data_IF_493762857891
#
_entry.id   IF_493762857891
#
_cell.length_a   1.000
_cell.length_b   1.000
_cell.length_c   1.000
_cell.angle_alpha   90.00
_cell.angle_beta   90.00
_cell.angle_gamma   90.00
#
_symmetry.space_group_name_H-M   'P 1'
#
loop_
_entity.id
_entity.type
_entity.pdbx_description
1 polymer ?
#
# COMPACT_ATOMS: atom_id res chain seq x y z
N UNK A 1 27.98 -5.57 15.06
CA UNK A 1 26.26 -6.45 14.97
C UNK A 1 25.54 -5.73 14.07
N UNK A 2 24.81 -5.75 12.55
CA UNK A 2 23.86 -5.28 12.13
C UNK A 2 22.59 -4.93 12.38
N UNK A 3 21.73 -4.01 13.17
CA UNK A 3 20.01 -3.82 13.32
C UNK A 3 19.97 -4.32 12.20
N UNK A 4 18.98 -5.58 11.70
CA UNK A 4 17.63 -5.61 10.76
C UNK A 4 16.85 -4.78 11.35
N UNK A 5 16.45 -3.37 11.00
CA UNK A 5 15.02 -2.88 10.92
C UNK A 5 14.19 -4.05 10.64
N UNK A 6 13.17 -4.15 11.35
CA UNK A 6 11.94 -4.92 11.09
C UNK A 6 11.29 -4.41 10.10
N UNK A 7 11.07 -5.52 8.99
CA UNK A 7 9.92 -5.20 7.93
C UNK A 7 8.88 -4.22 8.22
N UNK A 8 8.76 -4.51 9.34
CA UNK A 8 7.11 -3.79 9.57
C UNK A 8 7.35 -2.32 9.55
N UNK A 9 8.31 -1.85 10.41
CA UNK A 9 8.64 -0.35 10.69
C UNK A 9 8.80 0.17 9.46
N UNK A 10 10.30 -0.46 8.32
CA UNK A 10 10.55 0.08 7.13
C UNK A 10 9.11 0.18 6.26
N UNK A 11 8.25 -0.40 6.20
CA UNK A 11 7.29 -0.67 5.39
C UNK A 11 5.82 0.64 5.91
N UNK A 12 6.30 0.95 7.15
CA UNK A 12 5.43 1.56 7.91
C UNK A 12 6.22 3.26 7.56
N UNK A 13 6.93 3.59 7.34
CA UNK A 13 8.36 4.57 7.10
C UNK A 13 7.97 4.86 5.43
N UNK A 14 7.81 3.43 4.68
CA UNK A 14 7.82 3.66 3.17
C UNK A 14 6.58 3.91 2.96
N UNK A 15 5.26 3.82 3.64
CA UNK A 15 3.46 3.84 3.02
C UNK A 15 3.15 4.81 3.65
N UNK A 16 3.86 5.33 4.76
CA UNK A 16 3.84 6.95 5.26
C UNK A 16 3.59 8.09 3.85
N UNK A 17 4.65 7.62 2.87
CA UNK A 17 4.20 8.76 1.86
C UNK A 17 2.89 8.34 1.01
N UNK A 18 1.84 9.25 0.92
CA UNK A 18 0.91 9.01 -0.08
C UNK A 18 0.52 8.28 -1.49
N UNK A 19 2.07 8.71 -2.26
CA UNK A 19 2.14 7.73 -3.41
C UNK A 19 2.57 6.75 -3.18
N UNK A 20 3.54 6.18 -2.32
CA UNK A 20 3.89 4.65 -2.22
C UNK A 20 2.47 3.81 -1.84
N UNK A 21 2.07 5.10 -0.95
CA UNK A 21 1.08 4.11 -0.15
C UNK A 21 0.17 3.96 -1.22
N UNK A 22 -0.68 4.52 -2.52
CA UNK A 22 -1.37 4.80 -3.56
C UNK A 22 -1.09 3.24 -4.88
N UNK A 23 0.69 3.38 -5.15
CA UNK A 23 1.11 2.63 -5.92
C UNK A 23 1.06 0.96 -5.05
N UNK A 24 1.18 0.91 -4.06
CA UNK A 24 1.29 0.03 -3.26
C UNK A 24 -0.21 -0.62 -3.45
N UNK A 25 -0.81 -0.29 -3.10
CA UNK A 25 -2.79 -0.60 -3.01
C UNK A 25 -2.92 -0.94 -4.54
N UNK A 26 -2.50 -0.64 -5.70
CA UNK A 26 -2.28 -0.42 -7.22
C UNK A 26 -1.89 -1.84 -7.24
N UNK A 27 -0.44 -1.58 -7.27
CA UNK A 27 0.33 -3.26 -7.18
C UNK A 27 -0.73 -4.58 -6.35
N UNK A 28 -0.95 -4.14 -4.94
CA UNK A 28 -1.93 -5.31 -4.59
C UNK A 28 -2.96 -5.84 -5.39
N UNK A 29 -3.98 -4.80 -5.64
CA UNK A 29 -5.43 -5.29 -6.40
C UNK A 29 -4.75 -5.56 -7.66
N UNK A 30 -4.16 -5.24 -8.42
CA UNK A 30 -3.70 -6.14 -10.17
C UNK A 30 -2.81 -7.29 -9.52
N UNK A 31 -2.35 -7.92 -8.50
CA UNK A 31 -1.68 -9.17 -8.29
C UNK A 31 -2.97 -9.75 -7.73
N UNK A 32 -3.79 -9.82 -6.86
CA UNK A 32 -5.08 -10.41 -6.78
C UNK A 32 -5.90 -10.06 -7.86
N UNK A 33 -6.55 -9.69 -8.91
CA UNK A 33 -6.58 -10.25 -9.79
C UNK A 33 -6.32 -11.02 -10.49
N UNK A 34 -4.99 -11.23 -10.65
CA UNK A 34 -4.61 -12.38 -11.64
C UNK A 34 -4.43 -13.23 -10.52
N UNK A 35 -4.16 -14.04 -9.19
CA UNK A 35 -4.06 -14.57 -8.78
C UNK A 35 -5.22 -15.13 -7.65
N UNK A 36 -5.72 -14.17 -7.64
CA UNK A 36 -7.17 -14.73 -6.74
C UNK A 36 -6.99 -14.73 -5.02
N UNK A 37 -6.04 -14.33 -4.65
CA UNK A 37 -5.31 -14.15 -2.98
C UNK A 37 -5.87 -12.79 -2.33
N UNK A 38 -7.31 -13.02 -1.91
CA UNK A 38 -7.86 -12.11 -1.40
C UNK A 38 -6.96 -11.35 0.38
N UNK A 39 -6.35 -12.72 1.02
CA UNK A 39 -5.67 -12.40 2.03
C UNK A 39 -4.90 -11.67 1.75
N UNK A 40 -3.61 -11.33 0.63
CA UNK A 40 -2.57 -10.36 0.07
C UNK A 40 -3.20 -9.40 0.34
N UNK A 41 -4.21 -9.14 -0.42
CA UNK A 41 -5.11 -7.74 -0.75
C UNK A 41 -5.57 -7.07 1.00
N UNK A 42 -6.17 -8.23 1.21
CA UNK A 42 -6.37 -7.28 2.44
C UNK A 42 -5.62 -6.82 3.38
N UNK A 43 -4.48 -7.42 3.52
CA UNK A 43 -3.08 -7.60 4.22
C UNK A 43 -2.35 -6.43 3.98
N UNK A 44 -2.43 -5.62 2.47
CA UNK A 44 -1.77 -5.13 1.89
C UNK A 44 -3.06 -3.36 2.01
N UNK A 45 -3.86 -3.74 1.96
CA UNK A 45 -4.93 -2.51 2.11
C UNK A 45 -5.02 -2.07 4.12
N UNK A 46 -4.87 -3.51 4.83
CA UNK A 46 -4.60 -3.00 6.00
C UNK A 46 -3.31 -2.34 6.73
N UNK A 47 -2.13 -2.68 6.07
CA UNK A 47 -0.76 -1.99 5.91
C UNK A 47 -0.45 -0.54 5.90
N UNK A 48 -1.11 0.01 4.69
CA UNK A 48 -1.20 1.14 4.07
C UNK A 48 -2.65 2.11 4.99
N UNK A 49 -3.65 1.52 5.71
CA UNK A 49 -4.65 2.22 6.40
C UNK A 49 -3.54 2.81 7.72
N UNK A 50 -2.74 1.68 8.12
CA UNK A 50 -1.80 1.62 9.79
C UNK A 50 -0.89 3.03 9.10
N UNK A 51 -0.21 2.72 8.26
CA UNK A 51 0.84 3.86 8.05
C UNK A 51 0.80 4.93 7.81
N UNK A 52 -1.00 5.54 7.23
CA UNK A 52 -1.18 6.60 6.50
C UNK A 52 -1.94 7.42 8.18
N UNK A 53 -2.04 6.62 8.80
CA UNK A 53 -2.57 7.02 10.11
C UNK A 53 -4.35 6.81 11.14
N UNK A 54 -4.37 5.35 9.90
CA UNK A 54 -6.10 4.65 10.40
C UNK A 54 -6.72 5.32 9.25
N UNK A 55 -7.97 4.85 9.50
CA UNK A 55 -9.03 4.84 8.81
C UNK A 55 -9.58 6.11 8.39
N UNK A 56 -9.35 7.31 9.64
CA UNK A 56 -9.90 8.72 9.66
C UNK A 56 -8.79 9.36 8.38
N UNK A 57 -7.60 9.11 9.01
CA UNK A 57 -6.46 10.19 8.23
C UNK A 57 -6.45 9.52 6.58
N UNK A 58 -6.46 7.91 6.56
CA UNK A 58 -6.57 7.53 5.08
C UNK A 58 -7.56 8.19 4.11
N UNK A 59 -8.85 7.95 4.95
CA UNK A 59 -10.02 8.73 4.51
C UNK A 59 -9.96 9.58 3.63
N UNK A 60 -9.43 10.53 4.75
CA UNK A 60 -9.24 11.98 4.31
C UNK A 60 -8.46 12.01 3.25
N UNK A 61 -7.15 11.57 3.44
CA UNK A 61 -6.15 12.07 2.60
C UNK A 61 -6.27 11.24 0.99
N UNK A 62 -7.46 10.20 1.15
CA UNK A 62 -7.55 9.25 -0.31
C UNK A 62 -8.81 10.14 -0.42
N UNK A 63 -9.66 10.81 -0.16
CA UNK A 63 -11.25 11.45 -0.69
C UNK A 63 -12.05 10.35 -0.90
N UNK A 64 -11.86 9.29 0.43
CA UNK A 64 -12.69 8.49 0.57
C UNK A 64 -13.75 8.82 1.31
N UNK A 65 -14.67 8.01 1.92
CA UNK A 65 -15.70 8.17 3.13
C UNK A 65 -14.87 7.25 4.14
N UNK A 66 -14.67 7.48 5.45
CA UNK A 66 -13.85 6.85 6.55
C UNK A 66 -15.02 5.66 6.66
N UNK A 67 -16.07 5.70 6.71
CA UNK A 67 -17.31 4.13 6.92
C UNK A 67 -16.97 3.23 5.91
N UNK A 68 -16.82 3.51 4.50
CA UNK A 68 -16.31 2.75 3.50
C UNK A 68 -14.60 2.00 3.45
N UNK A 69 -14.15 3.19 4.05
CA UNK A 69 -12.40 2.28 4.60
C UNK A 69 -12.73 1.31 5.46
N UNK A 70 -13.64 1.97 6.75
CA UNK A 70 -13.87 1.12 7.70
C UNK A 70 -14.63 -0.38 7.56
N UNK A 71 -15.75 -0.13 6.50
CA UNK A 71 -16.47 -1.77 6.00
C UNK A 71 -15.60 -2.60 5.22
N UNK A 72 -14.58 -2.02 4.54
CA UNK A 72 -13.48 -2.99 3.80
C UNK A 72 -12.67 -3.10 4.62
N UNK A 73 -11.93 -2.61 5.90
CA UNK A 73 -11.31 -3.35 6.61
C UNK A 73 -12.21 -4.49 7.49
N UNK A 74 -13.36 -4.34 7.91
CA UNK A 74 -14.17 -5.27 8.98
C UNK A 74 -14.23 -6.50 8.40
N UNK A 75 -15.59 -6.03 7.15
CA UNK A 75 -15.99 -7.25 6.35
C UNK A 75 -14.88 -8.23 5.26
N UNK A 76 -13.65 -7.76 5.33
CA UNK A 76 -12.41 -8.19 4.47
C UNK A 76 -13.17 -8.56 2.96
N UNK A 77 -13.82 -7.89 2.40
CA UNK A 77 -14.71 -7.81 1.13
C UNK A 77 -13.98 -7.78 0.28
N UNK A 78 -13.22 -8.01 -0.77
CA UNK A 78 -12.43 -7.79 -1.90
C UNK A 78 -13.35 -6.41 -2.68
N UNK A 79 -14.30 -6.76 -2.36
CA UNK A 79 -14.93 -5.83 -3.91
C UNK A 79 -14.91 -4.87 -3.43
N UNK A 80 -15.32 -4.45 -1.82
CA UNK A 80 -15.21 -3.67 -1.19
C UNK A 80 -13.78 -2.59 -1.19
N UNK A 81 -12.89 -3.41 -0.84
CA UNK A 81 -11.24 -2.68 -0.98
C UNK A 81 -10.55 -2.62 -2.28
N UNK A 82 -11.14 -2.87 -3.41
CA UNK A 82 -11.18 -2.88 -4.71
C UNK A 82 -12.04 -1.34 -5.10
N UNK A 83 -12.58 -1.31 -4.68
CA UNK A 83 -13.45 -0.03 -4.51
C UNK A 83 -13.52 1.46 -4.13
N UNK A 84 -12.50 1.20 -2.90
CA UNK A 84 -11.65 1.94 -2.09
C UNK A 84 -10.56 2.27 -2.80
N UNK A 85 -9.63 1.27 -3.68
CA UNK A 85 -8.70 1.39 -4.20
C UNK A 85 -8.33 2.14 -5.36
N UNK A 86 -9.30 2.08 -6.15
CA UNK A 86 -10.01 2.28 -7.36
C UNK A 86 -10.47 3.86 -7.25
N UNK A 87 -10.64 4.68 -6.50
CA UNK A 87 -11.52 5.87 -6.22
C UNK A 87 -9.85 6.80 -5.87
N UNK A 88 -8.88 5.99 -5.20
CA UNK A 88 -7.66 6.49 -4.92
C UNK A 88 -7.22 7.48 -6.63
N UNK A 89 -6.92 9.11 -6.17
CA UNK A 89 -6.32 9.30 -7.59
C UNK A 89 -5.08 8.88 -7.97
N UNK A 90 -5.17 8.85 -9.28
CA UNK A 90 -4.49 8.06 -9.77
C UNK A 90 -2.89 8.95 -9.88
N UNK A 91 -1.69 8.00 -9.89
CA UNK A 91 -0.82 9.06 -9.85
C UNK A 91 -0.53 10.08 -11.17
N UNK A 92 -0.41 11.17 -10.46
CA UNK A 92 0.38 12.60 -11.34
C UNK A 92 1.58 12.18 -11.39
N UNK A 93 2.35 11.07 -11.99
CA UNK A 93 3.63 10.34 -12.21
C UNK A 93 4.52 11.34 -13.10
N UNK A 94 5.33 12.42 -12.56
CA UNK A 94 6.49 12.87 -12.93
C UNK A 94 7.26 12.45 -12.29
N UNK A 95 8.22 11.27 -12.91
CA UNK A 95 9.46 10.68 -11.91
C UNK A 95 9.74 9.60 -11.53
N UNK A 96 9.82 8.43 -11.69
CA UNK A 96 10.76 7.45 -11.85
C UNK A 96 11.33 7.10 -10.07
N UNK A 97 10.52 6.72 -9.52
CA UNK A 97 10.99 5.12 -8.27
C UNK A 97 10.94 4.02 -8.80
N UNK A 98 11.91 3.38 -9.45
CA UNK A 98 12.12 2.25 -9.94
C UNK A 98 12.67 1.23 -9.12
N UNK A 99 11.18 1.03 -8.01
CA UNK A 99 11.57 -0.09 -7.17
C UNK A 99 12.41 -1.81 -7.80
N UNK A 100 13.91 -1.89 -8.09
CA UNK A 100 13.83 -2.81 -8.75
C UNK A 100 15.41 -2.48 -8.86
N UNK A 101 16.45 -1.47 -8.76
CA UNK A 101 17.91 -1.35 -9.41
C UNK A 101 18.97 -0.99 -7.84
N UNK A 102 18.56 -1.64 -6.71
CA UNK A 102 19.41 -1.28 -5.67
C UNK A 102 20.23 -2.80 -5.48
N UNK A 103 20.81 -3.72 -6.43
CA UNK A 103 21.80 -4.55 -5.70
C UNK A 103 22.13 -5.20 -7.20
N UNK A 104 23.41 -4.15 -7.88
CA UNK A 104 24.54 -4.02 -8.06
C UNK A 104 25.26 -2.96 -8.22
N UNK A 105 26.09 -2.83 -6.86
CA UNK A 105 27.20 -2.21 -6.54
C UNK A 105 27.93 -2.74 -5.11
N UNK A 106 28.80 -3.73 -5.50
CA UNK A 106 29.30 -3.97 -4.42
C UNK A 106 30.15 -5.63 -4.88
N UNK A 107 30.92 -5.44 -6.07
CA UNK A 107 32.21 -6.23 -6.14
C UNK A 107 33.20 -5.71 -6.94
N UNK A 108 34.02 -5.00 -6.42
CA UNK A 108 35.37 -4.44 -6.89
C UNK A 108 36.31 -4.68 -5.78
N UNK A 109 36.86 -6.01 -6.09
CA UNK A 109 38.13 -6.55 -5.70
C UNK A 109 39.14 -7.06 -6.68
#
# INVERSE_FOLDING_TARGET
>A
MRKMRKYHDYLMEELSDREKAISYLQTALEEYQTDGDSIALHRAFSQAVEAQGGVQEFALRTHNNPQAVSDALLSKNETQIARVIERLPGEGCEGRGTYGEAKRRTTAV
#
